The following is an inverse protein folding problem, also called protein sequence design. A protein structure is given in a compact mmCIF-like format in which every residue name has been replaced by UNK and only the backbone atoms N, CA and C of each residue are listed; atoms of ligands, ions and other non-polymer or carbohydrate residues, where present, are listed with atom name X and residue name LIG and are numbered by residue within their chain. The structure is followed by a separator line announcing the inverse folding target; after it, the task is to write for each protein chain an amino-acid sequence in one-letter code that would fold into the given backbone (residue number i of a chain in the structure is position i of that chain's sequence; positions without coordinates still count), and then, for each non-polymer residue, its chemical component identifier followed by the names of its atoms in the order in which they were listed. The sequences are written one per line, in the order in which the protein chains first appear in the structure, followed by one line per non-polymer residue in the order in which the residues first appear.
data_IF_641608183359
#
_entry.id   IF_641608183359
#
_cell.length_a   1.000
_cell.length_b   1.000
_cell.length_c   1.000
_cell.angle_alpha   90.00
_cell.angle_beta   90.00
_cell.angle_gamma   90.00
#
_symmetry.space_group_name_H-M   'P 1'
#
loop_
_entity.id
_entity.type
_entity.pdbx_description
1 polymer ?
#
# COMPACT_ATOMS: atom_id res chain seq x y z
N UNK A 1 -14.90 -42.41 27.27
CA UNK A 1 -13.26 -42.18 25.90
C UNK A 1 -13.72 -40.77 24.94
N UNK A 2 -13.64 -39.94 25.53
CA UNK A 2 -13.67 -38.58 24.17
C UNK A 2 -12.83 -38.37 23.99
N UNK A 3 -12.19 -39.11 22.52
CA UNK A 3 -11.41 -38.07 21.51
C UNK A 3 -11.47 -37.22 21.42
N UNK A 4 -10.97 -36.05 21.87
CA UNK A 4 -10.78 -34.64 21.54
C UNK A 4 -9.70 -34.77 20.39
N UNK A 5 -10.20 -34.09 19.46
CA UNK A 5 -9.76 -33.94 17.84
C UNK A 5 -8.56 -32.71 18.27
N UNK A 6 -7.31 -33.00 17.96
CA UNK A 6 -6.49 -31.68 17.88
C UNK A 6 -6.72 -30.54 17.54
N UNK A 7 -6.51 -29.37 18.56
CA UNK A 7 -6.24 -27.85 18.26
C UNK A 7 -5.14 -28.07 16.90
N UNK A 8 -5.32 -28.51 16.15
CA UNK A 8 -3.67 -28.03 15.19
C UNK A 8 -4.34 -27.09 14.09
N UNK A 9 -5.66 -26.95 13.57
CA UNK A 9 -5.47 -25.83 12.56
C UNK A 9 -5.21 -24.54 12.81
N UNK A 10 -4.70 -24.51 13.69
CA UNK A 10 -4.42 -22.93 14.11
C UNK A 10 -2.85 -22.74 14.12
N UNK A 11 -2.27 -23.74 14.30
CA UNK A 11 -1.05 -23.99 14.15
C UNK A 11 -0.24 -23.91 12.63
N UNK A 12 -1.03 -24.45 11.93
CA UNK A 12 -0.27 -24.14 10.21
C UNK A 12 -0.68 -22.97 9.56
N UNK A 13 -1.56 -21.49 9.97
CA UNK A 13 -1.76 -20.56 9.48
C UNK A 13 -0.86 -19.80 9.97
N UNK A 14 0.05 -20.03 10.88
CA UNK A 14 1.04 -19.15 11.67
C UNK A 14 2.21 -19.76 11.03
N UNK A 15 2.74 -20.80 10.22
CA UNK A 15 3.88 -20.78 9.81
C UNK A 15 4.03 -21.01 8.43
N UNK A 16 2.88 -20.69 7.55
CA UNK A 16 2.72 -19.83 6.28
C UNK A 16 3.00 -18.46 6.23
N UNK A 17 3.08 -17.71 7.42
CA UNK A 17 3.07 -16.16 7.18
C UNK A 17 4.44 -15.64 7.81
N UNK A 18 5.54 -16.87 8.03
CA UNK A 18 7.07 -16.01 8.72
C UNK A 18 7.38 -16.29 6.94
N UNK A 19 7.15 -17.49 5.65
CA UNK A 19 7.80 -16.83 4.78
C UNK A 19 7.89 -15.84 3.69
N UNK A 20 8.88 -14.66 3.56
CA UNK A 20 8.09 -13.95 2.72
C UNK A 20 7.36 -14.17 1.31
N UNK A 21 6.81 -13.57 0.95
CA UNK A 21 5.68 -14.08 -0.04
C UNK A 21 6.36 -13.48 -0.93
N UNK A 22 7.16 -12.72 -1.33
CA UNK A 22 8.23 -12.30 -2.01
C UNK A 22 9.42 -13.37 -2.45
N UNK A 23 9.55 -14.55 -2.14
CA UNK A 23 10.77 -15.50 -2.19
C UNK A 23 10.21 -16.42 -2.81
N UNK A 24 9.82 -16.38 -3.73
CA UNK A 24 9.38 -17.18 -5.02
C UNK A 24 9.57 -16.44 -6.37
N UNK A 25 10.04 -15.30 -6.46
CA UNK A 25 10.36 -14.28 -7.31
C UNK A 25 11.92 -14.39 -7.65
N UNK A 26 12.35 -14.33 -8.94
CA UNK A 26 13.78 -14.44 -9.43
C UNK A 26 14.72 -12.92 -8.84
N UNK A 27 15.51 -12.49 -8.90
CA UNK A 27 16.14 -11.20 -8.46
C UNK A 27 15.76 -9.86 -9.11
N UNK A 28 15.41 -10.49 -10.32
CA UNK A 28 14.93 -9.50 -11.87
C UNK A 28 13.72 -9.11 -11.38
N UNK A 29 12.61 -10.06 -11.43
CA UNK A 29 11.92 -9.71 -11.19
C UNK A 29 10.91 -8.91 -9.86
N UNK A 30 12.21 -9.39 -9.00
CA UNK A 30 11.89 -8.57 -7.70
C UNK A 30 12.24 -6.88 -7.69
N UNK A 31 13.38 -6.59 -8.32
CA UNK A 31 13.70 -5.62 -9.12
C UNK A 31 12.47 -4.77 -9.90
N UNK A 32 11.96 -5.37 -10.44
CA UNK A 32 10.78 -4.81 -11.38
C UNK A 32 9.40 -4.94 -10.86
N UNK A 33 9.46 -5.75 -9.55
CA UNK A 33 7.96 -4.92 -8.62
C UNK A 33 8.60 -3.68 -7.73
N UNK A 34 9.47 -4.43 -7.32
CA UNK A 34 9.89 -2.55 -6.39
C UNK A 34 9.78 -1.51 -6.86
N UNK A 35 10.53 -1.68 -8.63
CA UNK A 35 10.31 0.20 -9.15
C UNK A 35 8.94 0.16 -10.03
N UNK A 36 8.13 -0.84 -9.95
CA UNK A 36 6.57 -1.12 -10.49
C UNK A 36 5.80 -0.51 -9.49
N UNK A 37 5.85 -0.95 -8.16
CA UNK A 37 5.54 -0.14 -6.62
C UNK A 37 5.77 1.20 -6.39
N UNK A 38 7.08 1.44 -6.66
CA UNK A 38 7.45 2.71 -6.49
C UNK A 38 6.61 3.99 -7.46
N UNK A 39 6.74 3.10 -8.75
CA UNK A 39 5.76 4.22 -9.69
C UNK A 39 4.39 4.72 -9.74
N UNK A 40 3.86 3.29 -9.21
CA UNK A 40 2.40 3.16 -8.72
C UNK A 40 2.26 4.53 -7.41
N UNK A 41 3.27 4.05 -6.18
CA UNK A 41 2.62 5.37 -5.07
C UNK A 41 3.11 6.74 -5.78
N UNK A 42 4.18 6.68 -6.63
CA UNK A 42 4.61 8.10 -7.45
C UNK A 42 3.39 9.12 -7.94
N UNK A 43 2.87 8.05 -9.09
CA UNK A 43 1.58 8.04 -9.57
C UNK A 43 0.32 8.49 -8.95
N UNK A 44 -0.13 8.03 -7.55
CA UNK A 44 -1.15 8.67 -6.75
C UNK A 44 -0.63 9.81 -6.11
N UNK A 45 0.59 9.91 -5.69
CA UNK A 45 1.14 11.20 -5.26
C UNK A 45 0.45 12.23 -6.20
N UNK A 46 0.73 12.38 -7.75
CA UNK A 46 0.75 13.26 -8.69
C UNK A 46 -1.00 13.32 -8.79
N UNK A 47 -1.36 12.27 -8.75
CA UNK A 47 -2.79 12.58 -9.20
C UNK A 47 -3.59 13.49 -7.89
N UNK A 48 -2.98 13.24 -6.77
CA UNK A 48 -3.41 13.60 -5.55
C UNK A 48 -3.14 15.17 -5.18
N UNK A 49 -2.10 15.88 -6.28
CA UNK A 49 -1.75 17.25 -6.29
C UNK A 49 -2.71 17.71 -7.16
N UNK A 50 -2.69 17.19 -8.41
CA UNK A 50 -3.59 17.52 -9.36
C UNK A 50 -4.58 17.76 -9.18
N UNK A 51 -5.63 16.98 -7.93
CA UNK A 51 -6.79 16.90 -7.66
C UNK A 51 -6.73 17.91 -6.79
N UNK A 52 -6.01 18.41 -5.83
CA UNK A 52 -6.25 18.90 -4.88
C UNK A 52 -6.26 20.61 -5.57
N UNK A 53 -5.35 21.17 -6.68
CA UNK A 53 -5.06 22.14 -7.51
C UNK A 53 -6.71 22.00 -7.90
N UNK A 54 -7.37 21.10 -8.61
CA UNK A 54 -8.65 21.59 -9.27
C UNK A 54 -9.90 21.50 -8.27
N UNK A 55 -9.62 20.86 -7.12
CA UNK A 55 -10.57 21.74 -5.85
C UNK A 55 -10.53 23.23 -5.59
N UNK A 56 -9.51 23.46 -5.17
CA UNK A 56 -9.13 25.08 -4.75
C UNK A 56 -9.79 25.66 -5.90
N UNK A 57 -8.98 25.69 -6.83
CA UNK A 57 -9.47 26.31 -8.26
C UNK A 57 -11.06 26.41 -8.39
N UNK A 58 -11.78 24.93 -8.31
CA UNK A 58 -13.23 25.05 -8.65
C UNK A 58 -13.80 25.76 -6.77
N UNK A 59 -13.56 25.60 -5.81
CA UNK A 59 -14.06 26.06 -4.75
C UNK A 59 -14.24 27.79 -4.94
N UNK A 60 -13.19 28.18 -5.27
CA UNK A 60 -12.67 29.54 -5.47
C UNK A 60 -13.41 30.12 -6.67
N UNK A 61 -13.45 29.31 -7.97
CA UNK A 61 -14.80 29.81 -8.78
C UNK A 61 -16.00 29.87 -8.98
N UNK A 62 -16.76 28.93 -8.21
CA UNK A 62 -17.76 28.65 -7.11
C UNK A 62 -18.21 29.35 -6.27
N UNK A 63 -17.32 29.81 -5.14
CA UNK A 63 -17.73 30.61 -4.27
C UNK A 63 -18.52 29.34 -3.16
N UNK A 64 -17.81 28.17 -3.32
CA UNK A 64 -17.85 27.01 -2.57
C UNK A 64 -16.95 26.92 -1.08
N UNK A 65 -17.64 27.22 0.36
CA UNK A 65 -16.50 26.63 0.89
C UNK A 65 -16.37 25.45 1.46
N UNK A 66 -17.78 24.88 1.21
CA UNK A 66 -17.36 23.42 1.72
C UNK A 66 -16.75 22.28 0.99
N UNK A 67 -16.14 23.15 -0.47
CA UNK A 67 -15.14 22.00 -0.83
C UNK A 67 -13.86 21.54 -1.00
N UNK A 68 -13.57 23.18 0.48
CA UNK A 68 -12.37 23.27 1.03
C UNK A 68 -12.19 21.63 2.32
N UNK A 69 -13.78 21.32 2.34
CA UNK A 69 -14.00 20.25 3.82
C UNK A 69 -13.17 18.76 2.84
N UNK A 70 -13.46 18.86 1.57
CA UNK A 70 -12.74 17.52 1.17
C UNK A 70 -11.31 17.34 0.97
N UNK A 71 -10.57 18.52 1.25
CA UNK A 71 -9.39 18.47 0.77
C UNK A 71 -8.49 17.41 1.93
N UNK A 72 -8.57 17.17 3.60
CA UNK A 72 -8.49 16.54 4.66
C UNK A 72 -8.63 15.03 3.94
N UNK A 73 -9.66 14.81 3.28
CA UNK A 73 -9.91 13.62 2.95
C UNK A 73 -9.04 12.91 1.44
N UNK A 74 -8.93 14.04 0.70
CA UNK A 74 -8.26 13.83 -0.40
C UNK A 74 -6.84 13.29 -0.08
N UNK A 75 -6.12 13.92 1.17
CA UNK A 75 -4.76 13.90 1.13
C UNK A 75 -5.02 12.58 2.19
N UNK A 76 -5.29 11.84 2.91
CA UNK A 76 -5.47 10.86 3.79
C UNK A 76 -5.52 9.59 2.47
N UNK A 77 -6.79 10.08 1.58
CA UNK A 77 -7.03 8.77 0.46
C UNK A 77 -5.41 8.76 -0.89
N UNK A 78 -5.02 9.88 -0.56
CA UNK A 78 -4.05 10.37 -2.08
C UNK A 78 -2.48 10.28 -1.51
N UNK A 79 -2.18 10.53 -0.05
CA UNK A 79 -1.04 10.59 0.54
C UNK A 79 -0.73 9.59 1.45
N UNK A 80 -1.86 9.47 2.51
CA UNK A 80 -1.60 8.29 3.62
C UNK A 80 -1.73 7.45 3.32
N UNK A 81 -2.86 6.73 2.75
CA UNK A 81 -3.14 5.43 2.02
C UNK A 81 -2.07 4.52 1.32
N UNK A 82 -1.42 5.31 0.49
CA UNK A 82 -0.57 4.98 -0.80
C UNK A 82 1.03 4.43 0.53
N UNK A 83 1.20 5.24 0.92
CA UNK A 83 2.03 5.45 2.21
C UNK A 83 2.32 4.20 2.60
N UNK A 84 0.93 3.99 3.74
CA UNK A 84 0.59 3.01 4.76
C UNK A 84 0.37 1.68 3.44
N UNK A 85 0.34 1.09 2.12
CA UNK A 85 0.30 0.24 1.63
C UNK A 85 1.36 0.09 1.05
N UNK A 86 2.08 1.17 0.42
CA UNK A 86 3.58 0.50 -0.53
C UNK A 86 4.63 0.45 0.00
N UNK A 87 5.09 1.22 1.25
CA UNK A 87 5.86 1.17 2.10
C UNK A 87 6.75 -0.29 2.28
N UNK A 88 5.78 -1.10 3.20
CA UNK A 88 5.59 -2.17 3.68
C UNK A 88 6.26 -3.16 2.50
N UNK A 89 5.18 -3.11 1.39
CA UNK A 89 5.27 -4.12 -0.06
C UNK A 89 6.78 -3.68 -0.21
N UNK A 90 7.23 -2.22 -0.61
CA UNK A 90 8.63 -2.02 -0.84
C UNK A 90 9.45 -2.52 0.21
N UNK A 91 9.69 -2.55 1.72
CA UNK A 91 10.50 -2.92 2.36
C UNK A 91 10.50 -4.72 2.42
N UNK A 92 9.75 -5.28 1.98
CA UNK A 92 9.49 -6.84 1.95
C UNK A 92 9.95 -6.89 0.79
N UNK A 93 10.10 -6.47 -0.57
CA UNK A 93 10.87 -6.62 -1.61
C UNK A 93 11.99 -6.66 -1.21
N UNK A 94 12.40 -5.23 -0.83
CA UNK A 94 13.59 -5.07 -0.34
C UNK A 94 14.44 -5.97 0.20
N UNK A 95 14.11 -6.37 1.47
CA UNK A 95 14.81 -7.12 2.29
C UNK A 95 14.92 -8.98 1.67
N UNK A 96 13.88 -8.83 0.70
CA UNK A 96 14.25 -10.29 -0.38
C UNK A 96 15.40 -9.78 -0.76
N UNK A 97 15.61 -8.99 -1.26
CA UNK A 97 16.90 -8.92 -2.75
C UNK A 97 18.17 -8.49 -1.59
N UNK A 98 18.22 -8.33 -0.52
CA UNK A 98 19.30 -7.91 0.67
C UNK A 98 19.69 -9.61 1.10
N UNK A 99 18.74 -10.17 1.35
CA UNK A 99 19.04 -11.84 2.00
C UNK A 99 19.47 -12.43 0.68
N UNK A 100 19.98 -11.95 -0.75
CA UNK A 100 20.16 -13.38 -1.74
C UNK A 100 21.47 -12.37 -2.19
#
# INVERSE_FOLDING_TARGET
MIITKPFSSAFDFTVMSTQNEFSKYTLEELEKKKKHFKRLQILMLVLTAISAIILVVTALVKHNPQAYQLIPFLVIAGVVFPLLVFLPIRKKIQAEIESR
#
